data_IF_620618545996
#
_entry.id   IF_620618545996
#
_cell.length_a   1.000
_cell.length_b   1.000
_cell.length_c   1.000
_cell.angle_alpha   90.00
_cell.angle_beta   90.00
_cell.angle_gamma   90.00
#
_symmetry.space_group_name_H-M   'P 1'
#
loop_
_entity.id
_entity.type
_entity.pdbx_description
1 polymer ?
#
# COMPACT_ATOMS: atom_id res chain seq x y z
N UNK A 1 -9.23 -14.12 -3.14
CA UNK A 1 -7.48 -13.57 -3.64
C UNK A 1 -7.65 -12.63 -2.47
N UNK A 2 -6.20 -12.85 -1.96
CA UNK A 2 -6.09 -11.77 -0.79
C UNK A 2 -4.44 -11.22 -1.02
N UNK A 3 -3.87 -10.02 -1.23
CA UNK A 3 -2.97 -9.18 -1.75
C UNK A 3 -2.47 -8.16 -0.83
N UNK A 4 -1.20 -7.86 -0.86
CA UNK A 4 -1.42 -6.30 -0.12
C UNK A 4 0.44 -5.48 -0.15
N UNK A 5 0.50 -4.57 -0.13
CA UNK A 5 1.75 -3.93 -0.73
C UNK A 5 1.86 -2.88 0.73
N UNK A 6 2.95 -2.78 1.42
CA UNK A 6 3.42 -1.64 1.93
C UNK A 6 4.07 -0.51 1.18
N UNK A 7 4.33 0.42 1.63
CA UNK A 7 4.99 1.55 0.98
C UNK A 7 5.61 2.32 1.77
N UNK A 8 6.51 3.04 2.40
CA UNK A 8 7.27 3.90 3.58
C UNK A 8 8.12 5.13 3.06
N UNK A 9 7.99 5.85 4.20
CA UNK A 9 8.77 7.47 3.45
C UNK A 9 8.85 7.55 4.99
N UNK A 10 10.26 7.32 5.34
CA UNK A 10 10.75 7.69 6.62
C UNK A 10 11.92 8.56 6.27
N UNK A 11 12.15 9.73 6.97
CA UNK A 11 12.94 10.76 6.83
C UNK A 11 13.61 11.23 8.26
N UNK A 12 13.81 10.42 9.12
CA UNK A 12 14.00 11.22 10.55
C UNK A 12 14.39 12.56 10.55
N UNK A 13 15.08 13.02 10.05
CA UNK A 13 15.71 14.43 9.69
C UNK A 13 14.83 15.19 9.45
N UNK A 14 13.74 14.62 8.81
CA UNK A 14 12.72 15.64 8.72
C UNK A 14 11.42 15.54 9.24
N UNK A 15 11.31 14.48 10.16
CA UNK A 15 10.48 14.44 11.41
C UNK A 15 8.90 13.57 9.97
N UNK A 16 9.68 12.76 9.27
CA UNK A 16 8.85 12.69 8.15
C UNK A 16 9.03 11.03 8.39
N UNK A 17 7.33 10.35 8.74
CA UNK A 17 7.29 9.14 9.27
C UNK A 17 5.79 8.79 8.50
N UNK A 18 5.84 8.23 6.97
CA UNK A 18 4.87 8.38 6.50
C UNK A 18 4.57 6.79 6.42
N UNK A 19 3.08 6.15 6.11
CA UNK A 19 2.70 4.45 5.82
C UNK A 19 1.55 4.82 4.57
N UNK A 20 1.73 3.90 3.82
CA UNK A 20 1.03 3.83 2.70
C UNK A 20 0.75 2.34 2.51
N UNK A 21 -0.44 1.72 2.60
CA UNK A 21 -0.39 0.46 2.67
C UNK A 21 -1.56 0.31 1.38
N UNK A 22 -2.21 -0.74 0.65
CA UNK A 22 -2.63 -1.19 -0.66
C UNK A 22 -3.47 -2.70 -0.06
N UNK A 23 -4.56 -3.05 -0.40
CA UNK A 23 -4.94 -4.38 0.20
C UNK A 23 -6.12 -4.31 -0.70
N UNK A 24 -5.75 -5.76 -1.57
CA UNK A 24 -6.42 -6.14 -2.34
C UNK A 24 -7.00 -7.71 -2.33
N UNK A 25 -8.86 -7.51 -1.74
CA UNK A 25 -9.50 -8.64 -1.63
C UNK A 25 -10.76 -9.27 -2.90
N UNK A 26 -10.86 -10.09 -2.68
CA UNK A 26 -12.34 -10.76 -3.80
C UNK A 26 -12.94 -10.94 -2.87
N UNK A 27 -14.41 -10.55 -3.20
CA UNK A 27 -15.99 -10.64 -2.40
C UNK A 27 -16.79 -11.13 -3.67
N UNK A 28 -17.27 -12.43 -3.54
CA UNK A 28 -18.84 -12.99 -4.03
C UNK A 28 -19.65 -11.82 -3.61
N UNK A 29 -20.54 -11.52 -4.40
CA UNK A 29 -22.02 -11.04 -4.25
C UNK A 29 -22.98 -11.45 -5.19
N UNK A 30 -24.13 -11.47 -4.91
CA UNK A 30 -24.93 -11.90 -5.83
C UNK A 30 -24.23 -12.96 -7.04
N UNK A 31 -23.86 -13.45 -6.76
CA UNK A 31 -22.57 -14.99 -7.48
C UNK A 31 -22.08 -13.99 -9.12
N UNK A 32 -21.72 -12.74 -8.63
CA UNK A 32 -20.69 -12.09 -9.15
C UNK A 32 -19.67 -12.18 -8.61
N UNK A 33 -18.23 -12.28 -8.50
CA UNK A 33 -17.15 -11.83 -8.46
C UNK A 33 -16.87 -10.47 -7.91
N UNK A 34 -16.18 -9.50 -7.30
CA UNK A 34 -16.25 -8.51 -6.91
C UNK A 34 -14.74 -8.42 -6.41
N UNK A 35 -13.75 -7.13 -6.60
CA UNK A 35 -12.41 -6.85 -5.65
C UNK A 35 -12.85 -5.51 -5.24
N UNK A 36 -12.15 -6.11 -3.56
CA UNK A 36 -11.99 -5.20 -2.92
C UNK A 36 -10.61 -4.30 -2.60
N UNK A 37 -10.93 -3.06 -2.73
CA UNK A 37 -9.64 -2.23 -2.91
C UNK A 37 -9.54 -1.49 -1.27
N UNK A 38 -8.72 -1.79 -0.87
CA UNK A 38 -8.23 -0.97 0.75
C UNK A 38 -7.09 0.00 0.29
N UNK A 39 -7.18 1.19 0.29
CA UNK A 39 -5.64 2.50 0.46
C UNK A 39 -6.15 3.14 1.85
N UNK A 40 -4.80 2.84 2.85
CA UNK A 40 -4.60 2.87 3.69
C UNK A 40 -3.13 4.38 3.89
N UNK A 41 -3.33 5.34 4.72
CA UNK A 41 -2.24 6.18 4.81
C UNK A 41 -2.43 7.27 5.99
N UNK A 42 -1.26 7.34 6.47
CA UNK A 42 -0.98 8.18 7.53
C UNK A 42 0.45 8.17 8.03
N UNK A 43 0.44 8.75 9.38
CA UNK A 43 1.83 9.08 9.96
C UNK A 43 2.47 7.20 10.31
N UNK A 44 3.16 6.20 10.60
CA UNK A 44 3.30 5.21 11.12
C UNK A 44 3.20 5.40 12.81
N UNK A 45 2.03 4.45 13.26
CA UNK A 45 2.21 4.66 14.40
C UNK A 45 0.90 4.96 14.77
N UNK A 46 0.17 5.79 14.17
CA UNK A 46 -0.94 6.43 14.83
C UNK A 46 -2.35 5.77 13.74
N UNK A 47 -2.82 6.23 14.33
CA UNK A 47 -4.68 5.74 12.91
C UNK A 47 -4.10 6.40 11.80
N UNK A 48 -4.67 5.68 10.41
CA UNK A 48 -4.44 5.83 8.96
C UNK A 48 -5.97 6.38 8.80
N UNK A 49 -5.93 7.27 7.69
CA UNK A 49 -6.81 7.38 7.07
C UNK A 49 -6.59 6.43 6.04
N UNK A 50 -8.27 6.29 5.78
CA UNK A 50 -8.92 4.88 4.91
C UNK A 50 -9.47 5.25 3.76
N UNK A 51 -9.71 4.75 2.56
CA UNK A 51 -10.47 4.41 1.56
C UNK A 51 -10.77 3.99 0.77
N UNK A 52 -11.98 2.88 1.05
CA UNK A 52 -12.75 1.37 0.38
C UNK A 52 -13.27 1.75 -1.02
N UNK A 53 -12.46 0.41 -1.91
CA UNK A 53 -13.66 0.31 -3.30
C UNK A 53 -13.61 -0.62 -3.53
N UNK A 54 -15.31 -0.31 -3.96
CA UNK A 54 -15.63 -2.23 -4.82
C UNK A 54 -15.36 -1.98 -5.82
N UNK A 55 -14.83 -2.91 -6.78
CA UNK A 55 -14.76 -2.90 -8.16
C UNK A 55 -15.05 -4.49 -8.83
N UNK A 56 -15.53 -4.31 -9.84
CA UNK A 56 -16.19 -5.16 -10.85
C UNK A 56 -15.37 -5.90 -11.44
N UNK A 57 -14.05 -5.76 -11.77
CA UNK A 57 -12.91 -6.06 -12.45
C UNK A 57 -11.55 -5.84 -11.95
N UNK A 58 -10.56 -6.64 -12.50
CA UNK A 58 -9.19 -6.54 -12.30
C UNK A 58 -8.75 -5.28 -13.69
N UNK A 59 -9.21 -5.39 -14.10
CA UNK A 59 -8.79 -4.05 -15.20
C UNK A 59 -9.03 -3.07 -14.53
N UNK A 60 -10.07 -2.34 -13.63
CA UNK A 60 -10.68 -1.32 -13.13
C UNK A 60 -9.96 -1.37 -11.76
N UNK A 61 -9.20 -2.10 -11.11
CA UNK A 61 -8.29 -2.66 -10.07
C UNK A 61 -6.82 -1.77 -10.32
N UNK A 62 -6.63 -2.36 -11.64
CA UNK A 62 -5.24 -1.45 -12.84
C UNK A 62 -5.30 -0.27 -12.74
N UNK A 63 -6.54 0.03 -13.73
CA UNK A 63 -6.83 1.93 -13.68
C UNK A 63 -6.70 2.41 -12.35
N UNK A 64 -7.47 2.09 -11.18
CA UNK A 64 -7.42 2.69 -9.85
C UNK A 64 -5.82 2.85 -9.17
N UNK A 65 -5.03 1.36 -9.49
CA UNK A 65 -3.72 1.57 -8.80
C UNK A 65 -2.40 1.93 -9.70
N UNK A 66 -2.69 2.31 -10.76
CA UNK A 66 -1.48 2.45 -11.67
C UNK A 66 -1.30 3.96 -11.80
N UNK A 67 -2.26 4.82 -11.02
CA UNK A 67 -1.80 6.43 -10.67
C UNK A 67 -1.50 6.36 -9.66
N UNK A 68 -1.71 5.61 -8.22
CA UNK A 68 -1.64 5.79 -7.12
C UNK A 68 -0.07 5.34 -6.75
N UNK A 69 0.48 3.78 -7.44
CA UNK A 69 1.45 3.52 -7.34
C UNK A 69 2.80 5.06 -8.14
N UNK A 70 2.45 5.21 -8.77
CA UNK A 70 3.39 6.26 -9.67
C UNK A 70 3.20 8.16 -8.93
N UNK A 71 2.29 8.01 -8.17
CA UNK A 71 2.26 9.43 -7.26
C UNK A 71 3.37 8.75 -5.89
N UNK A 72 2.89 8.22 -5.52
CA UNK A 72 3.78 7.32 -4.15
C UNK A 72 5.12 7.12 -4.51
N UNK A 73 5.50 6.34 -5.93
CA UNK A 73 6.97 6.75 -6.45
C UNK A 73 7.82 8.37 -6.74
N UNK A 74 6.79 8.78 -7.48
CA UNK A 74 7.57 10.54 -7.42
C UNK A 74 7.27 10.87 -6.25
N UNK A 75 6.70 10.58 -5.13
CA UNK A 75 6.82 11.00 -3.86
C UNK A 75 7.99 10.50 -2.78
N UNK A 76 8.93 10.03 -3.67
CA UNK A 76 10.01 8.88 -2.81
C UNK A 76 9.27 8.18 -1.79
N UNK A 77 8.49 7.57 -1.82
CA UNK A 77 7.99 6.39 -0.89
C UNK A 77 9.04 4.71 -1.51
N UNK A 78 9.49 4.21 -0.44
CA UNK A 78 10.41 2.84 -0.46
C UNK A 78 9.16 1.65 -0.62
N UNK A 79 9.39 0.67 -1.14
CA UNK A 79 8.81 -0.35 -1.01
C UNK A 79 9.26 -1.63 0.45
N UNK A 80 8.50 -1.65 1.78
CA UNK A 80 8.77 -2.23 2.66
C UNK A 80 8.22 -3.51 2.91
N UNK A 81 7.43 -3.78 2.28
CA UNK A 81 6.89 -5.51 1.99
C UNK A 81 5.50 -5.40 0.93
N UNK A 82 4.85 -6.84 0.53
CA UNK A 82 4.76 -7.41 -0.75
C UNK A 82 3.50 -8.39 -0.36
N UNK A 83 2.72 -8.92 -0.17
CA UNK A 83 2.77 -10.07 -0.89
C UNK A 83 3.23 -10.94 -1.90
N UNK A 84 3.31 -12.26 -1.58
CA UNK A 84 3.46 -12.92 -3.06
C UNK A 84 2.67 -12.80 -4.57
N UNK A 85 0.93 -12.56 -3.63
CA UNK A 85 -0.14 -12.64 -4.67
C UNK A 85 -0.34 -11.28 -4.81
N UNK A 86 0.34 -10.21 -4.82
CA UNK A 86 -0.08 -8.72 -5.21
C UNK A 86 0.33 -8.70 -6.92
N UNK A 87 -0.40 -8.05 -7.76
CA UNK A 87 -0.67 -8.11 -8.91
C UNK A 87 0.96 -7.53 -9.23
N UNK A 88 1.51 -7.92 -10.30
CA UNK A 88 2.45 -7.41 -10.81
C UNK A 88 2.50 -5.95 -11.56
N UNK A 89 3.28 -4.91 -11.36
CA UNK A 89 3.34 -3.37 -11.90
C UNK A 89 4.80 -3.15 -12.14
N UNK A 90 4.90 -3.07 -13.17
CA UNK A 90 6.82 -2.82 -13.65
C UNK A 90 7.13 -1.86 -12.88
N UNK A 91 6.63 -0.57 -12.56
CA UNK A 91 7.17 0.63 -11.57
C UNK A 91 7.40 0.18 -10.07
N UNK A 92 7.26 -1.28 -9.55
CA UNK A 92 7.49 -1.80 -7.89
C UNK A 92 8.83 -1.87 -8.24
N UNK A 93 9.87 -2.52 -9.42
CA UNK A 93 11.20 -2.84 -9.89
C UNK A 93 11.65 -1.56 -9.51
N UNK A 94 11.27 -0.37 -9.84
CA UNK A 94 11.92 0.94 -9.46
C UNK A 94 11.54 1.37 -8.25
N UNK A 95 10.80 1.15 -7.52
CA UNK A 95 11.13 1.48 -5.79
C UNK A 95 12.53 1.00 -5.19
N UNK A 96 13.09 1.76 -4.38
CA UNK A 96 13.82 1.64 -3.81
C UNK A 96 13.27 1.26 -2.30
N UNK A 97 13.92 -0.58 -2.08
CA UNK A 97 13.80 -0.89 -0.93
C UNK A 97 13.65 -0.29 0.74
N UNK A 98 12.57 -0.08 1.27
CA UNK A 98 12.72 0.60 2.60
C UNK A 98 13.42 0.06 3.55
N UNK A 99 14.23 0.79 4.08
CA UNK A 99 15.36 0.43 5.68
C UNK A 99 14.51 -0.40 6.37
N UNK A 100 15.43 -1.18 6.98
CA UNK A 100 14.49 -1.55 8.49
C UNK A 100 14.42 -0.25 9.18
N UNK A 101 12.90 -0.52 10.11
CA UNK A 101 12.87 0.76 10.86
C UNK A 101 13.91 0.21 12.36
N UNK A 102 15.10 1.49 12.47
CA UNK A 102 15.75 0.67 13.95
C UNK A 102 14.33 0.30 15.11
N UNK A 103 14.85 -0.50 15.51
CA UNK A 103 14.32 -1.37 16.76
C UNK A 103 14.05 -1.13 17.67
N UNK A 104 14.13 0.42 17.97
CA UNK A 104 14.30 1.39 18.99
C UNK A 104 12.58 1.86 18.71
N UNK A 105 11.72 1.98 17.37
CA UNK A 105 10.77 2.65 17.17
C UNK A 105 9.46 1.45 17.40
N UNK A 106 9.63 -0.11 17.43
CA UNK A 106 8.73 -0.52 17.67
C UNK A 106 7.85 -0.53 18.68
N UNK A 107 8.24 0.15 20.34
CA UNK A 107 8.13 0.38 21.45
C UNK A 107 6.65 1.07 21.16
N UNK A 108 6.55 2.34 20.28
CA UNK A 108 5.96 3.45 20.26
C UNK A 108 4.52 2.67 19.42
N UNK A 109 4.02 1.50 19.12
CA UNK A 109 3.43 0.68 18.64
C UNK A 109 2.26 -0.39 19.19
N UNK A 110 2.77 -0.37 20.54
CA UNK A 110 1.88 -0.94 21.74
C UNK A 110 0.59 0.20 21.94
#
# INVERSE_FOLDING_TARGET
>A
MNAYLILRDIRPAQNRYRVYEIRIGSVRMQGQEHYSVVLAWGRAGYQKRRQVFLLDSLEKVEKLLKPVLRTRYRHGYQLADKSRSFPYYPILEEFRKADPLPSQQLSLFG
#
